data_IF_926994267004
#
_entry.id   IF_926994267004
#
_cell.length_a   1.000
_cell.length_b   1.000
_cell.length_c   1.000
_cell.angle_alpha   90.00
_cell.angle_beta   90.00
_cell.angle_gamma   90.00
#
_symmetry.space_group_name_H-M   'P 1'
#
loop_
_entity.id
_entity.type
_entity.pdbx_description
1 polymer ?
#
# COMPACT_ATOMS: atom_id res chain seq x y z
N UNK A 1 11.21 -3.63 5.72
CA UNK A 1 11.77 -3.24 6.37
C UNK A 1 11.26 -1.57 7.59
N UNK A 2 11.55 -1.51 8.71
CA UNK A 2 10.97 -0.04 9.29
C UNK A 2 11.81 0.80 9.33
N UNK A 3 11.08 1.76 8.80
CA UNK A 3 11.49 3.17 8.67
C UNK A 3 11.83 3.85 9.84
N UNK A 4 12.41 4.07 10.52
CA UNK A 4 12.66 4.57 12.09
C UNK A 4 12.76 6.24 11.49
N UNK A 5 11.79 7.22 11.39
CA UNK A 5 11.91 8.56 11.03
C UNK A 5 10.99 9.62 11.04
N UNK A 6 10.99 10.72 11.06
CA UNK A 6 9.81 12.03 10.85
C UNK A 6 9.07 11.77 9.60
N UNK A 7 8.17 11.66 9.48
CA UNK A 7 7.24 11.82 7.79
C UNK A 7 8.15 12.19 6.78
N UNK A 8 8.91 13.21 6.99
CA UNK A 8 9.61 13.77 5.77
C UNK A 8 11.23 13.24 5.62
N UNK A 9 11.47 12.44 6.56
CA UNK A 9 12.81 11.54 6.22
C UNK A 9 12.84 10.63 6.71
N UNK A 10 11.38 10.09 6.56
CA UNK A 10 10.96 8.61 5.72
C UNK A 10 10.90 8.31 4.80
N UNK A 11 10.77 9.54 3.65
CA UNK A 11 10.71 9.09 2.56
C UNK A 11 12.07 9.15 1.64
N UNK A 12 13.04 9.46 2.59
CA UNK A 12 14.58 9.33 2.23
C UNK A 12 15.46 7.70 1.94
N UNK A 13 14.69 7.19 3.14
CA UNK A 13 14.39 5.93 3.90
C UNK A 13 14.33 4.99 2.88
N UNK A 14 13.18 5.26 1.71
CA UNK A 14 12.20 4.56 1.33
C UNK A 14 13.08 3.44 0.16
N UNK A 15 12.68 2.24 0.01
CA UNK A 15 13.46 1.31 -1.37
C UNK A 15 13.14 2.41 -2.46
N UNK A 16 14.54 2.22 -3.50
CA UNK A 16 14.95 2.89 -4.39
C UNK A 16 13.80 3.01 -5.50
N UNK A 17 12.81 1.40 -5.23
CA UNK A 17 11.63 1.29 -6.49
C UNK A 17 10.66 2.17 -5.92
N UNK A 18 10.64 2.55 -4.87
CA UNK A 18 9.67 3.46 -4.04
C UNK A 18 9.90 5.28 -3.72
N UNK A 19 11.47 5.02 -4.27
CA UNK A 19 11.95 6.38 -3.42
C UNK A 19 11.24 7.63 -4.02
N UNK A 20 11.33 8.69 -4.02
CA UNK A 20 10.87 9.86 -4.65
C UNK A 20 11.69 10.33 -6.10
N UNK A 21 10.65 9.80 -7.44
CA UNK A 21 10.98 9.68 -8.71
C UNK A 21 9.90 10.44 -9.49
N UNK A 22 9.59 11.03 -10.16
CA UNK A 22 9.08 11.67 -11.11
C UNK A 22 8.05 10.54 -11.85
N UNK A 23 7.97 9.38 -11.26
CA UNK A 23 7.25 8.41 -11.95
C UNK A 23 6.15 8.40 -11.56
N UNK A 24 4.78 8.04 -12.55
CA UNK A 24 3.45 7.90 -11.98
C UNK A 24 3.64 6.96 -11.29
N UNK A 25 2.68 6.74 -10.36
CA UNK A 25 2.49 5.54 -9.74
C UNK A 25 0.81 5.35 -9.36
N UNK A 26 0.50 4.34 -8.98
CA UNK A 26 -1.51 4.26 -8.17
C UNK A 26 -0.85 3.38 -7.05
N UNK A 27 -1.88 4.89 -6.15
CA UNK A 27 -1.52 4.28 -4.56
C UNK A 27 -3.34 4.23 -4.11
N UNK A 28 -3.42 2.40 -3.53
CA UNK A 28 -4.30 2.29 -2.63
C UNK A 28 -4.59 2.91 -1.54
N UNK A 29 -5.27 3.74 -0.79
CA UNK A 29 -5.19 4.05 0.22
C UNK A 29 -6.10 3.05 1.28
N UNK A 30 -6.32 2.52 2.33
CA UNK A 30 -7.35 2.50 3.64
C UNK A 30 -7.59 2.54 4.23
N UNK A 31 -8.20 3.57 5.26
CA UNK A 31 -8.00 3.16 6.63
C UNK A 31 -8.39 2.04 7.68
N UNK A 32 -7.58 1.68 8.72
CA UNK A 32 -7.62 0.78 9.34
C UNK A 32 -8.61 0.94 10.50
N UNK A 33 -9.31 0.07 11.15
CA UNK A 33 -10.61 0.61 11.95
C UNK A 33 -10.38 -0.85 12.76
N UNK A 34 -10.66 -0.33 14.45
CA UNK A 34 -10.37 -2.04 15.16
C UNK A 34 -9.68 -1.09 16.13
N UNK A 35 -8.63 -2.37 17.00
CA UNK A 35 -8.00 -2.60 17.65
C UNK A 35 -7.35 -1.77 17.27
N UNK A 36 -6.51 -1.57 16.10
CA UNK A 36 -5.36 -0.45 15.49
C UNK A 36 -6.07 0.34 14.31
N UNK A 37 -5.53 2.27 14.73
CA UNK A 37 -5.84 2.70 13.80
C UNK A 37 -4.83 3.06 12.91
N UNK A 38 -4.88 4.16 12.10
CA UNK A 38 -4.17 4.35 11.12
C UNK A 38 -4.54 4.31 9.19
N UNK A 39 -3.51 4.03 8.62
CA UNK A 39 -3.74 3.75 7.33
C UNK A 39 -2.86 2.33 6.99
N UNK A 40 -3.32 1.72 5.41
CA UNK A 40 -2.63 1.22 4.71
C UNK A 40 -2.37 2.04 3.17
N UNK A 41 -1.12 1.81 3.03
CA UNK A 41 -1.23 2.47 1.35
C UNK A 41 -0.44 0.92 0.78
N UNK A 42 -1.01 0.95 -0.28
CA UNK A 42 -0.57 0.21 -1.24
C UNK A 42 -0.17 0.38 -2.95
N UNK A 43 1.42 0.49 -3.46
CA UNK A 43 2.05 1.47 -4.10
C UNK A 43 2.38 0.67 -5.30
N UNK A 44 1.61 0.78 -6.37
CA UNK A 44 2.05 0.10 -7.60
C UNK A 44 2.63 1.27 -9.13
N UNK A 45 3.76 0.91 -9.19
CA UNK A 45 4.47 1.91 -10.67
C UNK A 45 3.02 1.98 -11.43
N UNK A 46 3.22 2.84 -12.56
CA UNK A 46 2.01 2.36 -13.79
C UNK A 46 2.10 1.42 -14.24
N UNK A 47 3.27 1.02 -14.68
CA UNK A 47 3.28 -0.23 -15.64
C UNK A 47 2.45 -1.28 -15.13
N UNK A 48 2.87 -1.32 -13.58
CA UNK A 48 2.34 -2.77 -12.64
C UNK A 48 0.81 -2.70 -13.17
N UNK A 49 0.50 -1.12 -13.12
CA UNK A 49 -1.33 -0.97 -12.57
C UNK A 49 -1.95 -1.31 -14.11
N UNK A 50 -0.97 -1.30 -15.16
CA UNK A 50 -1.90 -1.54 -16.48
C UNK A 50 -1.75 -3.70 -16.71
N UNK A 51 -0.56 -3.82 -16.38
CA UNK A 51 -0.37 -5.31 -16.19
C UNK A 51 -1.36 -5.81 -15.27
N UNK A 52 -1.72 -5.28 -14.27
CA UNK A 52 -2.74 -5.82 -13.08
C UNK A 52 -4.42 -5.88 -13.90
N UNK A 53 -4.54 -4.84 -14.33
CA UNK A 53 -5.87 -4.38 -14.99
C UNK A 53 -6.00 -5.22 -16.14
N UNK A 54 -5.66 -5.50 -16.76
CA UNK A 54 -5.62 -6.15 -18.06
C UNK A 54 -6.72 -7.69 -17.84
N UNK A 55 -5.89 -8.52 -17.14
CA UNK A 55 -6.59 -9.84 -16.94
C UNK A 55 -7.83 -9.44 -15.72
N UNK A 56 -7.74 -8.47 -14.94
CA UNK A 56 -9.04 -8.35 -14.30
C UNK A 56 -10.29 -8.11 -14.82
N UNK A 57 -10.06 -7.21 -16.27
CA UNK A 57 -11.11 -7.02 -16.96
C UNK A 57 -10.92 -7.92 -18.16
N UNK A 58 -10.23 -9.03 -18.76
CA UNK A 58 -10.62 -9.94 -19.49
C UNK A 58 -9.85 -9.37 -20.51
N UNK A 59 -9.17 -8.52 -20.61
CA UNK A 59 -8.41 -7.72 -21.71
C UNK A 59 -6.96 -8.26 -22.44
N UNK A 60 -6.78 -8.68 -23.55
CA UNK A 60 -5.29 -8.27 -23.73
C UNK A 60 -4.37 -8.22 -23.11
N UNK A 61 -2.87 -8.87 -23.12
CA UNK A 61 -1.63 -8.34 -22.50
C UNK A 61 -1.39 -7.39 -22.74
N UNK A 62 -0.78 -5.73 -23.15
CA UNK A 62 -0.57 -4.83 -23.79
C UNK A 62 -1.59 -4.14 -24.00
N UNK A 63 -2.88 -4.38 -24.64
CA UNK A 63 -4.16 -3.61 -24.60
C UNK A 63 -4.74 -2.00 -24.08
N UNK A 64 -3.73 -2.41 -22.82
CA UNK A 64 -4.42 -1.12 -21.92
C UNK A 64 -3.57 0.09 -22.04
N UNK A 65 -3.98 1.38 -22.81
CA UNK A 65 -3.02 2.51 -23.28
C UNK A 65 -3.29 3.83 -22.01
N UNK A 66 -4.47 3.75 -21.33
CA UNK A 66 -4.87 4.40 -20.60
C UNK A 66 -5.66 4.13 -18.66
N UNK A 67 -5.47 4.69 -17.79
CA UNK A 67 -6.24 4.28 -16.50
C UNK A 67 -7.69 5.36 -16.90
N UNK A 68 -8.23 4.46 -17.22
CA UNK A 68 -9.58 4.82 -17.53
C UNK A 68 -10.43 4.30 -16.08
N UNK A 69 -11.63 4.25 -16.40
CA UNK A 69 -12.66 4.36 -15.01
C UNK A 69 -12.84 2.55 -14.93
N UNK A 70 -12.45 1.99 -15.94
CA UNK A 70 -12.73 0.44 -15.41
C UNK A 70 -11.55 0.10 -15.05
N UNK A 71 -10.12 0.46 -15.31
CA UNK A 71 -8.94 -0.15 -14.80
C UNK A 71 -8.66 0.52 -13.27
N UNK A 72 -9.35 2.10 -13.12
CA UNK A 72 -9.03 2.36 -11.61
C UNK A 72 -10.25 1.83 -10.57
N UNK A 73 -10.83 0.96 -11.19
CA UNK A 73 -12.29 0.33 -10.43
C UNK A 73 -11.62 -1.26 -10.33
N UNK A 74 -10.75 -1.81 -11.35
CA UNK A 74 -10.17 -2.88 -11.27
C UNK A 74 -9.10 -3.02 -10.22
N UNK A 75 -8.22 -1.74 -10.08
CA UNK A 75 -6.81 -1.67 -9.42
C UNK A 75 -7.34 -1.40 -8.20
N UNK A 76 -8.58 -0.45 -8.15
CA UNK A 76 -9.32 -0.32 -6.63
C UNK A 76 -9.62 -1.51 -5.74
N UNK A 77 -10.18 -2.77 -6.70
CA UNK A 77 -11.27 -3.98 -6.09
C UNK A 77 -9.48 -4.70 -5.77
N UNK A 78 -8.59 -5.02 -6.58
CA UNK A 78 -7.41 -5.89 -6.10
C UNK A 78 -6.75 -4.81 -5.09
N UNK A 79 -6.80 -3.34 -4.98
CA UNK A 79 -5.94 -3.29 -3.58
C UNK A 79 -7.09 -3.82 -2.07
N UNK A 80 -7.89 -3.75 -2.41
CA UNK A 80 -9.14 -4.45 -1.38
C UNK A 80 -8.81 -5.67 -1.00
N UNK A 81 -8.48 -6.49 -1.79
CA UNK A 81 -8.24 -7.88 -1.81
C UNK A 81 -6.79 -7.98 -1.14
N UNK A 82 -6.06 -7.12 -1.69
CA UNK A 82 -4.54 -7.40 -1.37
C UNK A 82 -4.72 -6.57 0.37
N UNK A 83 -4.30 -5.87 0.76
CA UNK A 83 -4.73 -4.68 1.83
C UNK A 83 -5.32 -5.68 2.62
N UNK A 84 -6.53 -6.40 2.57
CA UNK A 84 -7.55 -7.35 3.23
C UNK A 84 -6.43 -8.15 3.61
N UNK A 85 -6.09 -8.94 2.75
CA UNK A 85 -4.88 -10.04 3.23
C UNK A 85 -4.09 -9.59 4.20
N UNK A 86 -3.08 -8.57 3.91
CA UNK A 86 -2.12 -8.42 4.45
C UNK A 86 -3.08 -7.60 6.57
N UNK A 87 -4.01 -7.11 5.94
CA UNK A 87 -4.47 -6.95 7.59
C UNK A 87 -4.82 -7.70 8.01
N UNK A 88 -5.72 -9.04 7.98
CA UNK A 88 -6.60 -10.15 8.39
C UNK A 88 -4.79 -10.63 9.12
N UNK A 89 -3.81 -11.18 8.47
CA UNK A 89 -2.68 -11.56 8.54
C UNK A 89 -1.54 -11.03 9.77
N UNK A 90 -2.09 -9.84 9.73
CA UNK A 90 -1.58 -8.92 10.63
C UNK A 90 -2.44 -9.03 12.05
N UNK A 91 -3.93 -9.46 11.65
CA UNK A 91 -4.73 -9.24 12.66
C UNK A 91 -4.27 -10.55 13.31
N UNK A 92 -4.59 -11.94 12.86
CA UNK A 92 -4.27 -12.81 13.36
C UNK A 92 -3.10 -13.01 14.31
N UNK A 93 -1.90 -12.53 13.32
CA UNK A 93 -0.74 -12.49 14.00
C UNK A 93 -0.56 -11.75 15.46
N UNK A 94 -1.38 -10.63 15.93
CA UNK A 94 -1.61 -10.09 16.94
C UNK A 94 -2.62 -10.50 17.93
N UNK A 95 -3.94 -11.23 17.49
CA UNK A 95 -4.75 -11.67 18.13
C UNK A 95 -5.79 -10.30 18.53
N UNK A 96 -5.99 -9.61 17.32
CA UNK A 96 -6.53 -8.25 17.40
C UNK A 96 -7.47 -8.05 16.21
N UNK A 97 -8.61 -7.36 16.32
CA UNK A 97 -9.40 -7.18 15.22
C UNK A 97 -9.15 -5.72 14.47
N UNK A 98 -8.89 -6.05 12.88
CA UNK A 98 -8.47 -4.73 12.07
C UNK A 98 -9.39 -5.14 11.19
N UNK A 99 -10.08 -3.77 10.77
CA UNK A 99 -11.45 -3.82 9.97
C UNK A 99 -10.71 -2.78 8.22
N UNK A 100 -10.71 -3.01 7.82
CA UNK A 100 -10.81 -2.02 6.46
C UNK A 100 -11.48 -1.47 6.33
N UNK A 101 -11.14 0.08 5.78
CA UNK A 101 -12.50 0.98 4.72
C UNK A 101 -12.34 0.81 3.57
N UNK A 102 -13.28 1.00 3.13
CA UNK A 102 -13.63 1.04 1.83
C UNK A 102 -12.21 1.53 0.84
N UNK A 103 -11.80 1.25 -0.06
CA UNK A 103 -10.60 1.34 -0.66
C UNK A 103 -10.65 2.69 -1.69
N UNK A 104 -9.91 4.06 -1.11
CA UNK A 104 -9.55 5.02 -2.41
C UNK A 104 -7.90 4.93 -2.90
N UNK A 105 -8.62 5.65 -4.25
CA UNK A 105 -7.37 5.22 -5.59
C UNK A 105 -6.86 6.65 -5.52
N UNK A 106 -5.65 6.95 -5.33
CA UNK A 106 -4.78 8.11 -5.90
C UNK A 106 -3.57 7.58 -7.47
N UNK A 107 -3.68 8.24 -8.17
CA UNK A 107 -2.91 8.25 -9.44
C UNK A 107 -2.07 9.33 -9.53
N UNK A 108 -0.65 9.60 -8.79
CA UNK A 108 0.39 10.54 -9.38
C UNK A 108 1.86 10.63 -9.58
N UNK A 109 2.31 11.07 -9.08
CA UNK A 109 3.46 10.66 -8.99
C UNK A 109 4.32 10.76 -7.49
N UNK A 110 5.01 9.35 -7.36
CA UNK A 110 5.33 8.85 -6.51
C UNK A 110 5.72 9.85 -5.10
N UNK A 111 6.52 10.88 -5.15
CA UNK A 111 6.51 12.36 -4.46
C UNK A 111 5.03 12.45 -3.69
N UNK A 112 4.48 12.68 -4.77
CA UNK A 112 3.13 13.32 -4.20
C UNK A 112 1.83 12.43 -3.66
N UNK A 113 1.68 11.07 -4.08
CA UNK A 113 1.24 10.09 -3.05
C UNK A 113 1.81 10.39 -1.69
N UNK A 114 3.37 9.77 -1.62
CA UNK A 114 3.63 9.24 -0.38
C UNK A 114 3.40 10.87 0.43
N UNK A 115 4.23 11.91 -0.09
CA UNK A 115 4.31 12.87 0.98
C UNK A 115 2.51 13.40 1.25
N UNK A 116 1.39 12.92 0.77
CA UNK A 116 0.24 13.36 0.98
C UNK A 116 -0.02 12.18 2.21
N UNK A 117 0.17 11.17 1.96
CA UNK A 117 -0.31 10.26 3.25
C UNK A 117 0.65 10.16 4.52
N UNK A 118 2.15 10.48 4.32
CA UNK A 118 3.14 10.85 5.39
C UNK A 118 2.14 11.85 5.96
N UNK A 119 2.05 13.21 5.54
CA UNK A 119 1.66 14.48 6.29
C UNK A 119 -0.07 13.90 7.15
N UNK A 120 -0.49 13.25 6.54
CA UNK A 120 -1.70 13.25 7.30
C UNK A 120 -1.48 12.38 8.50
N UNK A 121 -0.75 11.61 8.69
CA UNK A 121 0.07 10.81 9.93
C UNK A 121 0.22 12.03 11.17
N UNK A 122 0.81 12.73 10.88
CA UNK A 122 0.48 13.77 11.88
C UNK A 122 2.12 13.51 12.56
N UNK A 123 2.50 14.77 13.57
CA UNK A 123 4.11 15.15 13.93
C UNK A 123 4.81 13.62 14.93
N UNK A 124 3.50 12.87 15.33
CA UNK A 124 3.88 12.01 16.53
C UNK A 124 3.76 10.87 15.29
N UNK A 125 4.38 10.33 14.34
CA UNK A 125 4.37 9.42 13.32
C UNK A 125 5.46 9.00 13.41
N UNK A 126 6.18 8.17 13.74
CA UNK A 126 7.69 8.47 13.89
C UNK A 126 7.96 7.06 12.74
N UNK A 127 7.27 6.00 12.55
CA UNK A 127 7.46 4.64 12.29
C UNK A 127 6.49 4.65 10.99
N UNK A 128 7.06 4.10 9.82
CA UNK A 128 6.36 3.19 8.70
C UNK A 128 7.14 2.46 8.49
N UNK A 129 5.86 1.08 8.41
CA UNK A 129 6.14 -0.21 8.06
C UNK A 129 5.82 -0.88 6.81
N UNK A 130 7.26 -0.84 6.42
CA UNK A 130 7.33 -1.23 4.38
C UNK A 130 7.66 -2.49 4.27
N UNK A 131 6.64 -3.58 3.14
CA UNK A 131 6.73 -4.37 2.99
C UNK A 131 6.78 -4.70 1.12
N UNK A 132 7.91 -4.66 0.82
CA UNK A 132 7.73 -5.23 -0.32
C UNK A 132 6.77 -6.42 -1.03
N UNK A 133 6.38 -6.36 -1.83
CA UNK A 133 5.64 -7.49 -2.59
C UNK A 133 5.95 -7.63 -3.56
N UNK A 134 5.54 -9.12 -3.81
CA UNK A 134 5.83 -9.68 -5.34
C UNK A 134 4.31 -10.47 -5.42
N UNK A 135 3.78 -10.35 -6.60
CA UNK A 135 2.38 -10.81 -6.86
C UNK A 135 2.62 -11.34 -8.29
N UNK A 136 2.36 -12.29 -8.33
CA UNK A 136 2.33 -13.84 -9.59
C UNK A 136 0.85 -13.73 -9.56
N UNK A 137 0.60 -13.27 -11.05
CA UNK A 137 -0.41 -13.51 -11.67
C UNK A 137 -0.35 -14.83 -12.76
N UNK A 138 -0.99 -15.46 -12.13
CA UNK A 138 -1.15 -17.02 -12.80
C UNK A 138 -1.75 -17.28 -14.11
N UNK A 139 -2.49 -16.22 -14.24
CA UNK A 139 -3.22 -16.42 -15.98
C UNK A 139 -1.67 -15.67 -16.75
N UNK A 140 -1.12 -15.00 -16.61
CA UNK A 140 -0.34 -13.83 -17.96
C UNK A 140 1.32 -14.69 -16.86
N UNK A 141 1.35 -15.67 -16.21
CA UNK A 141 3.08 -16.00 -16.01
C UNK A 141 4.14 -14.50 -15.39
N UNK A 142 3.30 -13.80 -15.32
CA UNK A 142 4.31 -12.50 -14.65
C UNK A 142 4.57 -12.60 -13.50
N UNK A 143 5.18 -11.75 -12.73
CA UNK A 143 5.60 -11.42 -11.48
C UNK A 143 5.30 -9.83 -11.47
N UNK A 144 4.86 -9.45 -10.42
CA UNK A 144 4.46 -8.00 -10.43
C UNK A 144 4.84 -7.39 -8.95
N UNK A 145 5.72 -6.13 -9.05
CA UNK A 145 6.26 -5.99 -8.05
C UNK A 145 5.32 -4.98 -7.48
N UNK A 146 5.06 -4.09 -6.07
CA UNK A 146 4.50 -3.43 -5.54
C UNK A 146 4.86 -3.44 -4.27
N UNK A 147 4.21 -2.37 -3.15
CA UNK A 147 4.82 -1.89 -1.95
C UNK A 147 3.76 -1.80 -1.24
N UNK A 148 3.40 -2.89 0.20
CA UNK A 148 2.66 -2.03 1.28
C UNK A 148 3.07 -1.81 2.08
N UNK A 149 2.52 -0.58 2.22
CA UNK A 149 2.61 0.20 3.49
C UNK A 149 1.46 0.45 4.88
N UNK A 150 2.24 0.34 5.28
CA UNK A 150 1.44 0.25 7.10
C UNK A 150 1.77 1.68 7.78
N UNK A 151 0.93 2.52 8.10
CA UNK A 151 1.23 3.73 8.79
C UNK A 151 -0.15 3.66 9.64
N UNK A 152 0.73 3.38 10.88
CA UNK A 152 -0.17 3.25 12.26
C UNK A 152 -0.37 4.26 12.75
N UNK A 153 -1.35 4.92 13.40
CA UNK A 153 -1.06 6.06 14.59
C UNK A 153 -0.17 5.79 15.83
N UNK A 154 -0.21 6.93 16.71
CA UNK A 154 0.95 6.87 17.57
C UNK A 154 0.27 5.37 18.23
N UNK A 155 -0.47 5.17 19.01
CA UNK A 155 -1.08 4.60 19.71
C UNK A 155 -0.91 3.23 18.91
N UNK A 156 -1.22 3.02 17.93
CA UNK A 156 -1.37 1.17 17.25
C UNK A 156 -0.01 1.38 16.93
N UNK A 157 0.97 1.64 16.54
CA UNK A 157 2.61 2.02 16.64
C UNK A 157 2.67 1.37 17.99
N UNK A 158 2.76 1.74 18.91
CA UNK A 158 3.34 0.95 20.94
C UNK A 158 2.61 -0.03 20.68
N UNK A 159 1.41 -0.78 19.86
CA UNK A 159 0.78 -2.02 20.46
C UNK A 159 1.29 -3.27 19.19
N UNK A 160 2.13 -2.55 17.96
CA UNK A 160 2.28 -3.40 16.82
C UNK A 160 3.85 -3.72 17.42
N UNK A 161 4.63 -2.54 18.10
CA UNK A 161 5.98 -2.79 18.59
C UNK A 161 6.19 -4.09 19.82
N UNK A 162 5.11 -3.53 20.64
CA UNK A 162 4.79 -4.86 21.82
C UNK A 162 4.47 -6.35 21.21
N UNK A 163 4.05 -6.27 20.29
CA UNK A 163 3.58 -7.84 19.60
C UNK A 163 4.39 -8.37 19.05
N UNK A 164 5.66 -7.42 18.30
CA UNK A 164 6.87 -7.79 17.58
C UNK A 164 7.68 -8.64 18.61
N UNK A 165 7.78 -7.42 20.03
CA UNK A 165 9.11 -8.30 20.81
C UNK A 165 8.58 -9.49 21.55
N UNK A 166 7.40 -9.39 21.82
CA UNK A 166 6.71 -10.53 22.10
C UNK A 166 6.67 -11.87 21.44
N UNK A 167 7.05 -11.91 20.28
CA UNK A 167 6.87 -12.71 19.20
C UNK A 167 8.75 -12.90 19.00
#
# INVERSE_FOLDING_TARGET
PVVDRAPPDAIEELPPDLAPNEEPVAGVVMDMLGDLTGRTLLVFPKPTVMRMAEPMLRRPQGSSVALGELERSAIKEAGNILSGAYMNALADFMGMVLLPSPPSLAVDLSTAVLTREFLRLGPDADHVFVVETEFSLHEVGERLRGFFLLLPDAGSLQAILRAIRLA
#
